data_IF_595123955193
#
_entry.id   IF_595123955193
#
_cell.length_a   1.000
_cell.length_b   1.000
_cell.length_c   1.000
_cell.angle_alpha   90.00
_cell.angle_beta   90.00
_cell.angle_gamma   90.00
#
_symmetry.space_group_name_H-M   'P 1'
#
loop_
_entity.id
_entity.type
_entity.pdbx_description
1 polymer ?
#
# COMPACT_ATOMS: atom_id res chain seq x y z
N UNK A 1 15.18 -7.00 11.46
CA UNK A 1 15.17 -6.27 10.03
C UNK A 1 13.71 -6.38 9.73
N UNK A 2 13.46 -7.35 8.42
CA UNK A 2 11.80 -7.26 7.91
C UNK A 2 10.73 -6.89 8.83
N UNK A 3 10.57 -7.19 10.19
CA UNK A 3 9.55 -7.10 10.77
C UNK A 3 9.44 -5.45 10.88
N UNK A 4 10.18 -4.77 11.06
CA UNK A 4 10.22 -3.43 11.61
C UNK A 4 9.97 -2.77 9.96
N UNK A 5 10.34 -3.21 8.77
CA UNK A 5 10.91 -3.05 7.65
C UNK A 5 8.60 -2.83 7.39
N UNK A 6 8.18 -4.16 7.46
CA UNK A 6 6.75 -4.00 7.14
C UNK A 6 5.80 -3.35 8.04
N UNK A 7 6.25 -3.11 9.51
CA UNK A 7 5.19 -2.40 10.34
C UNK A 7 5.52 -0.97 9.60
N UNK A 8 6.95 -0.58 9.59
CA UNK A 8 6.90 0.97 9.12
C UNK A 8 6.02 1.01 7.26
N UNK A 9 5.81 0.27 6.55
CA UNK A 9 5.27 0.37 5.43
C UNK A 9 3.97 -0.04 6.09
N UNK A 10 3.14 -0.39 6.68
CA UNK A 10 2.04 -0.43 6.91
C UNK A 10 1.54 0.85 7.65
N UNK A 11 2.30 1.46 8.63
CA UNK A 11 1.83 3.10 8.59
C UNK A 11 1.99 3.20 7.74
N UNK A 12 2.91 3.62 6.78
CA UNK A 12 2.96 4.27 5.54
C UNK A 12 1.65 4.07 4.76
N UNK A 13 1.46 3.13 4.29
CA UNK A 13 -0.08 2.54 3.75
C UNK A 13 -1.37 3.37 4.16
N UNK A 14 -0.85 3.32 5.56
CA UNK A 14 -2.59 3.83 6.42
C UNK A 14 -2.50 5.36 6.18
N UNK A 15 -1.12 6.10 6.50
CA UNK A 15 -1.36 7.31 6.15
C UNK A 15 -1.47 7.84 4.65
N UNK A 16 -1.06 7.46 3.50
CA UNK A 16 -1.59 7.28 2.74
C UNK A 16 -3.10 7.12 2.15
N UNK A 17 -3.42 6.02 2.25
CA UNK A 17 -4.94 5.29 2.07
C UNK A 17 -6.30 6.45 3.34
N UNK A 18 -5.55 7.01 4.43
CA UNK A 18 -6.31 8.02 4.97
C UNK A 18 -6.53 9.49 4.05
N UNK A 19 -5.39 9.60 3.54
CA UNK A 19 -5.55 10.99 2.81
C UNK A 19 -6.02 10.78 1.46
N UNK A 20 -6.12 9.20 0.56
CA UNK A 20 -6.73 9.14 -0.53
C UNK A 20 -8.09 9.33 -0.11
N UNK A 21 -8.57 8.75 0.75
CA UNK A 21 -10.29 9.10 1.00
C UNK A 21 -10.79 10.47 1.53
N UNK A 22 -9.97 11.02 2.13
CA UNK A 22 -10.20 12.23 2.36
C UNK A 22 -10.06 13.39 0.97
N UNK A 23 -9.51 12.80 0.17
CA UNK A 23 -9.08 13.55 -1.07
C UNK A 23 -10.53 12.85 -1.53
N UNK A 24 -11.19 11.77 -2.02
CA UNK A 24 -11.96 11.30 -2.65
C UNK A 24 -13.73 11.99 -1.69
N UNK A 25 -13.44 12.39 -0.35
CA UNK A 25 -14.73 12.57 0.24
C UNK A 25 -14.84 14.54 -0.07
N UNK A 26 -13.63 14.89 -0.12
CA UNK A 26 -13.57 16.11 -0.54
C UNK A 26 -13.68 16.42 -2.28
N UNK A 27 -13.27 15.78 -2.93
CA UNK A 27 -12.96 16.16 -4.83
C UNK A 27 -14.41 15.17 -5.72
N UNK A 28 -14.53 14.26 -4.64
CA UNK A 28 -15.50 13.16 -5.25
C UNK A 28 -15.02 11.70 -5.71
N UNK A 29 -13.81 11.93 -5.97
CA UNK A 29 -13.01 10.57 -6.92
C UNK A 29 -11.48 10.53 -6.04
N UNK A 30 -10.46 9.47 -6.09
CA UNK A 30 -9.73 9.25 -5.70
C UNK A 30 -8.92 9.99 -7.22
N UNK A 31 -7.40 10.40 -6.58
CA UNK A 31 -6.39 11.04 -7.66
C UNK A 31 -6.08 9.95 -8.62
N UNK A 32 -5.22 10.48 -9.42
CA UNK A 32 -4.64 9.65 -10.96
C UNK A 32 -3.89 9.46 -10.48
N UNK A 33 -2.59 10.46 -9.57
CA UNK A 33 -1.22 10.03 -9.02
C UNK A 33 -1.32 9.98 -7.73
N UNK A 34 0.05 9.45 -6.82
CA UNK A 34 -0.38 10.46 -5.31
C UNK A 34 -0.18 11.46 -4.80
N UNK A 35 1.07 12.24 -6.00
CA UNK A 35 1.60 13.11 -5.78
C UNK A 35 0.32 14.40 -5.68
N UNK A 36 -1.19 14.61 -6.01
CA UNK A 36 -2.02 15.29 -5.72
C UNK A 36 -2.49 15.50 -4.79
N UNK A 37 -1.83 14.52 -3.71
CA UNK A 37 -1.76 14.32 -2.40
C UNK A 37 -1.67 15.39 -1.47
N UNK A 38 -0.51 15.44 -1.98
CA UNK A 38 0.61 16.63 -0.85
C UNK A 38 0.23 18.41 -2.15
N UNK A 39 0.38 19.41 -1.28
CA UNK A 39 0.72 19.46 0.17
C UNK A 39 -1.07 18.96 1.27
N UNK A 40 -2.01 19.17 0.32
CA UNK A 40 -3.46 19.66 0.81
C UNK A 40 -3.60 18.00 2.01
N UNK A 41 -3.29 16.88 1.52
CA UNK A 41 -3.62 15.97 2.13
C UNK A 41 -2.80 15.30 2.83
N UNK A 42 -1.38 15.56 2.31
CA UNK A 42 0.30 14.99 3.17
C UNK A 42 0.85 16.02 2.85
N UNK A 43 1.88 16.63 3.72
CA UNK A 43 2.53 16.90 3.79
C UNK A 43 3.95 16.60 2.83
N UNK A 44 4.23 15.29 2.64
CA UNK A 44 4.85 14.72 1.62
C UNK A 44 4.69 13.78 1.23
N UNK A 45 4.67 12.64 0.03
CA UNK A 45 4.09 11.88 -0.56
C UNK A 45 4.99 10.82 0.27
N UNK A 46 4.75 9.58 1.00
CA UNK A 46 5.78 8.48 1.50
C UNK A 46 6.21 7.80 0.43
N UNK A 47 7.74 7.58 0.38
CA UNK A 47 7.84 6.38 -0.21
C UNK A 47 7.81 4.86 0.39
N UNK A 48 8.18 4.10 -0.76
CA UNK A 48 8.21 2.98 -0.16
C UNK A 48 9.55 2.79 0.50
N UNK A 49 9.84 2.08 1.47
CA UNK A 49 10.74 1.84 2.14
C UNK A 49 12.00 0.76 1.63
N UNK A 50 11.29 -0.21 0.50
CA UNK A 50 11.80 -1.36 0.33
C UNK A 50 12.76 -0.80 -0.96
N UNK A 51 12.79 -0.09 -1.80
CA UNK A 51 13.09 0.59 -3.20
C UNK A 51 13.34 1.86 -2.93
N UNK A 52 12.37 2.84 -2.17
CA UNK A 52 12.61 4.01 -2.27
C UNK A 52 12.27 4.84 -3.45
N UNK A 53 10.96 4.23 -4.00
CA UNK A 53 10.20 4.83 -4.98
C UNK A 53 9.05 5.22 -4.51
N UNK A 54 8.00 6.14 -5.04
CA UNK A 54 6.70 5.81 -4.52
C UNK A 54 6.10 4.47 -4.57
N UNK A 55 4.93 4.60 -3.41
CA UNK A 55 4.15 3.40 -3.02
C UNK A 55 3.24 3.20 -4.38
N UNK A 56 3.14 1.90 -4.67
CA UNK A 56 2.42 1.64 -5.54
C UNK A 56 0.88 1.97 -5.35
N UNK A 57 0.41 2.93 -6.06
CA UNK A 57 -0.76 2.98 -6.61
C UNK A 57 -1.44 3.04 -7.97
N UNK A 58 -3.00 2.15 -7.42
CA UNK A 58 -4.11 2.45 -9.15
C UNK A 58 -5.49 2.36 -8.44
N UNK A 59 -5.62 3.52 -9.34
CA UNK A 59 -7.46 3.65 -8.76
C UNK A 59 -8.39 2.38 -9.33
N UNK A 60 -9.29 1.82 -8.90
CA UNK A 60 -9.94 0.83 -9.01
C UNK A 60 -11.67 1.01 -9.28
N UNK A 61 -12.26 1.92 -9.33
CA UNK A 61 -14.09 2.18 -10.12
C UNK A 61 -13.76 3.37 -8.01
N UNK A 62 -14.56 2.46 -7.60
CA UNK A 62 -15.17 3.32 -6.26
C UNK A 62 -13.91 2.84 -5.27
N UNK A 63 -12.90 2.09 -5.31
CA UNK A 63 -11.96 1.61 -4.78
C UNK A 63 -10.12 1.96 -5.26
N UNK A 64 -9.05 1.88 -4.25
CA UNK A 64 -8.02 1.73 -5.28
C UNK A 64 -7.13 0.57 -4.43
N UNK A 65 -6.25 0.39 -5.11
CA UNK A 65 -4.94 -0.58 -4.58
C UNK A 65 -3.86 -0.29 -4.05
N UNK A 66 -3.35 0.06 -2.91
CA UNK A 66 -2.38 0.40 -2.49
C UNK A 66 -1.27 -0.52 -2.24
N UNK A 67 0.33 -0.41 -2.23
CA UNK A 67 1.17 -1.42 -2.09
C UNK A 67 2.43 -1.06 -1.61
N UNK A 68 3.44 -1.41 -1.24
CA UNK A 68 4.78 -1.88 -1.20
C UNK A 68 5.56 -3.27 -1.37
N UNK A 69 6.56 -2.89 -2.60
CA UNK A 69 6.72 -4.31 -3.12
C UNK A 69 7.11 -5.31 -2.11
N UNK A 70 7.34 -5.21 -0.88
CA UNK A 70 7.44 -6.23 0.27
C UNK A 70 9.19 -6.77 0.31
N UNK A 71 8.97 -7.58 0.93
CA UNK A 71 10.43 -8.12 1.44
C UNK A 71 11.18 -8.98 0.51
N UNK A 72 10.63 -9.24 -0.64
CA UNK A 72 11.34 -10.23 -1.76
C UNK A 72 11.82 -8.97 -2.89
N UNK A 73 12.03 -8.00 -2.85
CA UNK A 73 12.09 -6.99 -3.88
C UNK A 73 11.56 -6.81 -5.25
N UNK A 74 10.35 -7.62 -5.12
CA UNK A 74 9.97 -7.66 -6.30
C UNK A 74 8.01 -7.07 -6.67
N UNK A 75 8.42 -6.42 -7.73
CA UNK A 75 6.95 -5.89 -7.90
C UNK A 75 5.43 -6.71 -8.16
N UNK A 76 4.81 -7.83 -7.36
CA UNK A 76 4.03 -9.00 -8.01
C UNK A 76 2.66 -8.03 -7.79
N UNK A 77 2.72 -7.02 -8.44
CA UNK A 77 1.14 -6.29 -8.84
C UNK A 77 0.18 -6.12 -8.28
N UNK A 78 0.64 -5.82 -6.51
CA UNK A 78 -0.53 -5.67 -5.81
C UNK A 78 -1.25 -7.35 -5.41
N UNK A 79 -0.23 -8.21 -5.21
CA UNK A 79 -0.30 -9.46 -4.87
C UNK A 79 0.44 -10.02 -3.62
N UNK A 80 -0.58 -10.21 -2.49
CA UNK A 80 -0.25 -10.84 -0.50
C UNK A 80 0.64 -11.98 -1.32
N UNK A 81 1.84 -12.50 -0.67
CA UNK A 81 2.37 -13.46 -0.52
C UNK A 81 1.89 -14.69 0.30
N UNK A 82 1.54 -15.65 0.09
CA UNK A 82 1.14 -16.73 0.91
C UNK A 82 1.32 -18.00 -0.14
N UNK A 83 1.61 -19.37 1.59
CA UNK A 83 1.45 -20.73 1.30
C UNK A 83 0.85 -20.89 1.30
N UNK A 84 -0.05 -22.25 0.43
CA UNK A 84 -0.89 -23.48 0.57
C UNK A 84 -0.31 -24.01 1.38
N UNK A 85 -1.31 -24.40 2.81
CA UNK A 85 -0.44 -25.26 3.88
C UNK A 85 -2.09 -26.35 4.15
N UNK A 86 -1.86 -27.28 4.74
CA UNK A 86 -2.82 -28.46 4.61
C UNK A 86 -4.22 -27.92 5.37
N UNK A 87 -4.44 -26.74 6.11
CA UNK A 87 -5.50 -26.22 6.45
C UNK A 87 -5.43 -24.41 5.87
N UNK A 88 -5.61 -23.93 4.61
CA UNK A 88 -6.07 -23.35 4.25
C UNK A 88 -4.49 -22.52 4.21
N UNK A 89 -4.50 -20.95 4.08
CA UNK A 89 -3.32 -20.14 3.29
C UNK A 89 -2.56 -19.27 4.43
N UNK A 90 -1.31 -19.80 4.66
CA UNK A 90 -0.49 -19.13 5.51
C UNK A 90 0.34 -17.92 4.62
N UNK A 91 0.17 -16.20 5.62
CA UNK A 91 0.95 -15.04 4.97
C UNK A 91 1.90 -15.14 5.18
N UNK A 92 2.46 -15.23 3.95
CA UNK A 92 4.09 -14.91 4.27
C UNK A 92 4.68 -13.41 4.01
N UNK A 93 5.16 -13.13 5.24
CA UNK A 93 5.96 -11.44 4.69
C UNK A 93 7.01 -11.24 4.22
N UNK A 94 7.77 -12.31 3.64
CA UNK A 94 8.93 -12.71 3.16
C UNK A 94 8.59 -12.94 2.02
N UNK A 95 7.40 -12.74 1.36
CA UNK A 95 7.03 -13.62 -0.23
C UNK A 95 5.52 -12.04 -0.53
N UNK A 96 5.71 -11.94 -1.86
CA UNK A 96 4.98 -10.59 -2.62
C UNK A 96 4.65 -9.15 -1.82
N UNK A 97 3.76 -8.87 -2.17
CA UNK A 97 3.59 -7.66 -1.93
C UNK A 97 3.12 -7.07 -1.03
N UNK A 98 3.10 -6.18 0.09
CA UNK A 98 2.81 -5.83 1.39
C UNK A 98 1.74 -4.74 1.00
N UNK A 99 0.13 -5.22 1.01
CA UNK A 99 -0.99 -4.75 0.26
C UNK A 99 -1.86 -4.03 1.29
N UNK A 100 -2.38 -2.40 0.66
CA UNK A 100 -3.14 -1.88 2.28
C UNK A 100 -4.24 -2.62 1.62
N UNK A 101 -5.22 -3.23 3.33
CA UNK A 101 -6.46 -4.06 3.28
C UNK A 101 -7.69 -3.27 3.81
N UNK A 102 -8.47 -3.13 3.24
CA UNK A 102 -9.62 -2.43 4.09
C UNK A 102 -10.18 -3.19 5.26
N UNK A 103 -10.29 -2.48 6.38
CA UNK A 103 -10.34 -3.42 7.92
C UNK A 103 -12.30 -4.44 7.23
N UNK A 104 -11.78 -5.56 7.63
CA UNK A 104 -12.99 -6.23 7.71
C UNK A 104 -13.77 -5.87 8.87
#
# INVERSE_FOLDING_TARGET
>A
PIRAAADQAAIDLAVVACALERHRLAEGAYPNQLSALAPEYLASVRHDLIDGQPLRYRRAGDSFVLYSIGANETDDGGQVGFKEVTKGRDWRREEGDWVWQYPR
#
